data_IF_860362275311
#
_entry.id   IF_860362275311
#
_cell.length_a   1.000
_cell.length_b   1.000
_cell.length_c   1.000
_cell.angle_alpha   90.00
_cell.angle_beta   90.00
_cell.angle_gamma   90.00
#
_symmetry.space_group_name_H-M   'P 1'
#
loop_
_entity.id
_entity.type
_entity.pdbx_description
1 polymer ?
#
# COMPACT_ATOMS: atom_id res chain seq x y z
N UNK A 1 -11.90 0.23 -0.41
CA UNK A 1 -11.52 -0.52 -1.67
C UNK A 1 -11.83 -0.41 -2.54
N UNK A 2 -10.37 -0.34 -3.15
CA UNK A 2 -10.46 0.09 -4.95
C UNK A 2 -11.45 -0.79 -6.06
N UNK A 3 -10.72 -2.04 -5.87
CA UNK A 3 -11.15 -3.17 -6.15
C UNK A 3 -13.18 -2.82 -6.13
N UNK A 4 -13.61 -3.26 -5.26
CA UNK A 4 -14.98 -2.81 -5.06
C UNK A 4 -16.12 -1.73 -5.23
N UNK A 5 -14.95 -0.68 -5.14
CA UNK A 5 -15.53 0.50 -5.48
C UNK A 5 -16.03 0.71 -7.40
N UNK A 6 -15.02 0.29 -8.03
CA UNK A 6 -15.08 0.05 -9.85
C UNK A 6 -15.29 -1.14 -9.79
N UNK A 7 -15.45 -2.07 -8.82
CA UNK A 7 -16.87 -3.11 -9.51
C UNK A 7 -17.99 -2.78 -9.40
N UNK A 8 -18.54 -2.31 -8.45
CA UNK A 8 -19.98 -1.88 -7.99
C UNK A 8 -20.37 -0.61 -9.36
N UNK A 9 -18.85 0.53 -9.87
CA UNK A 9 -19.19 1.33 -10.50
C UNK A 9 -19.45 0.55 -12.32
N UNK A 10 -18.73 -0.83 -12.41
CA UNK A 10 -18.67 -1.89 -13.59
C UNK A 10 -19.90 -2.31 -13.52
N UNK A 11 -20.80 -2.71 -12.54
CA UNK A 11 -22.01 -3.64 -12.85
C UNK A 11 -22.73 -2.88 -12.68
N UNK A 12 -22.89 -1.16 -12.39
CA UNK A 12 -24.08 -0.03 -12.41
C UNK A 12 -23.69 0.88 -13.97
N UNK A 13 -23.13 -0.26 -14.55
CA UNK A 13 -23.25 0.35 -16.00
C UNK A 13 -22.36 2.06 -16.16
N UNK A 14 -21.84 2.24 -14.81
CA UNK A 14 -21.46 3.52 -14.71
C UNK A 14 -20.08 4.02 -15.67
N UNK A 15 -19.04 3.13 -15.69
CA UNK A 15 -17.73 3.30 -16.85
C UNK A 15 -18.34 3.31 -18.43
N UNK A 16 -19.37 2.12 -18.97
CA UNK A 16 -19.53 2.47 -19.68
C UNK A 16 -19.81 4.16 -20.08
N UNK A 17 -20.87 4.41 -19.45
CA UNK A 17 -21.88 5.55 -19.10
C UNK A 17 -20.60 6.80 -19.52
N UNK A 18 -19.14 6.73 -18.67
CA UNK A 18 -18.30 7.52 -19.42
C UNK A 18 -17.51 6.76 -20.35
N UNK A 19 -17.61 6.27 -20.74
CA UNK A 19 -16.78 5.95 -22.21
C UNK A 19 -17.43 6.22 -23.41
N UNK A 20 -19.08 6.33 -23.07
CA UNK A 20 -20.05 6.80 -24.45
C UNK A 20 -19.95 7.99 -24.54
N UNK A 21 -19.71 8.64 -23.10
CA UNK A 21 -19.46 10.55 -23.43
C UNK A 21 -17.59 10.56 -23.42
N UNK A 22 -17.32 9.90 -23.89
CA UNK A 22 -16.01 9.65 -24.85
C UNK A 22 -14.87 10.55 -23.81
N UNK A 23 -15.33 9.82 -22.34
CA UNK A 23 -14.25 10.17 -21.48
C UNK A 23 -13.34 9.09 -21.06
N UNK A 24 -11.99 8.55 -21.19
CA UNK A 24 -11.33 7.76 -20.69
C UNK A 24 -11.49 7.35 -19.58
N UNK A 25 -12.45 6.56 -19.18
CA UNK A 25 -12.68 5.70 -17.94
C UNK A 25 -11.32 5.81 -16.80
N UNK A 26 -10.50 4.50 -17.69
CA UNK A 26 -9.58 4.08 -17.00
C UNK A 26 -8.59 5.48 -16.46
N UNK A 27 -7.84 6.63 -17.47
CA UNK A 27 -7.47 7.50 -16.57
C UNK A 27 -8.17 8.49 -15.57
N UNK A 28 -9.15 8.06 -15.62
CA UNK A 28 -10.40 9.62 -15.18
C UNK A 28 -10.69 8.94 -13.63
N UNK A 29 -10.68 7.72 -13.51
CA UNK A 29 -10.86 6.33 -12.48
C UNK A 29 -9.86 6.32 -11.66
N UNK A 30 -8.72 5.63 -12.29
CA UNK A 30 -7.60 5.17 -12.12
C UNK A 30 -6.39 6.19 -11.73
N UNK A 31 -5.98 6.63 -11.97
CA UNK A 31 -4.88 8.09 -12.31
C UNK A 31 -5.13 8.73 -11.16
N UNK A 32 -6.40 9.15 -10.12
CA UNK A 32 -6.48 10.06 -9.50
C UNK A 32 -6.08 8.84 -8.10
N UNK A 33 -6.35 7.86 -7.79
CA UNK A 33 -6.55 6.82 -6.87
C UNK A 33 -4.77 6.27 -7.03
N UNK A 34 -4.04 5.98 -8.14
CA UNK A 34 -2.76 5.66 -8.44
C UNK A 34 -1.79 7.27 -7.28
N UNK A 35 -2.32 7.97 -7.40
CA UNK A 35 -1.39 9.38 -7.24
C UNK A 35 -1.79 9.81 -5.83
N UNK A 36 -2.91 9.40 -5.38
CA UNK A 36 -3.73 9.79 -3.91
C UNK A 36 -2.65 8.37 -3.04
N UNK A 37 -2.84 7.08 -3.73
CA UNK A 37 -1.67 6.11 -2.79
C UNK A 37 -0.45 6.22 -2.64
N UNK A 38 -0.09 6.77 -3.86
CA UNK A 38 1.56 6.52 -3.38
C UNK A 38 1.79 7.80 -2.55
N UNK A 39 1.40 8.68 -2.58
CA UNK A 39 1.45 9.86 -1.44
C UNK A 39 0.88 9.30 -0.08
N UNK A 40 -0.17 9.03 0.08
CA UNK A 40 -0.73 8.15 1.45
C UNK A 40 0.45 7.14 1.93
N UNK A 41 0.94 6.28 1.27
CA UNK A 41 1.35 4.73 1.76
C UNK A 41 2.88 5.48 2.59
N UNK A 42 3.44 6.39 1.62
CA UNK A 42 4.99 6.47 2.68
C UNK A 42 4.80 7.85 3.78
N UNK A 43 3.46 8.44 4.19
CA UNK A 43 3.00 9.09 5.18
C UNK A 43 2.18 7.88 6.35
N UNK A 44 1.70 6.96 5.71
CA UNK A 44 1.03 5.99 6.55
C UNK A 44 2.42 5.30 6.77
N UNK A 45 3.59 4.89 6.49
CA UNK A 45 4.63 4.40 7.13
C UNK A 45 5.58 5.18 7.46
N UNK A 46 5.28 6.49 7.68
CA UNK A 46 6.05 7.49 8.77
C UNK A 46 5.80 7.81 10.06
N UNK A 47 4.50 7.18 9.87
CA UNK A 47 3.60 7.31 10.83
C UNK A 47 3.53 5.83 11.82
N UNK A 48 3.20 4.82 11.01
CA UNK A 48 3.74 3.43 11.63
C UNK A 48 5.09 2.89 12.46
N UNK A 49 6.15 3.78 12.05
CA UNK A 49 7.86 3.96 12.36
C UNK A 49 7.51 4.35 13.34
N UNK A 50 6.65 5.75 13.57
CA UNK A 50 6.87 6.88 15.13
C UNK A 50 6.16 5.62 15.93
N UNK A 51 4.84 5.14 15.61
CA UNK A 51 4.00 4.39 16.60
C UNK A 51 4.91 3.31 16.81
N UNK A 52 5.81 2.61 16.35
CA UNK A 52 6.88 0.87 16.52
C UNK A 52 7.49 1.78 17.27
N UNK A 53 8.53 2.73 17.08
CA UNK A 53 9.19 3.10 18.16
C UNK A 53 9.05 3.98 19.34
N UNK A 54 7.53 4.34 19.58
CA UNK A 54 6.98 4.79 20.72
C UNK A 54 6.58 3.66 21.59
N UNK A 55 6.02 2.48 20.97
CA UNK A 55 5.64 0.85 21.49
C UNK A 55 6.71 0.89 21.85
N UNK A 56 8.06 0.83 21.53
CA UNK A 56 9.06 0.32 21.96
C UNK A 56 9.74 0.88 22.84
N UNK A 57 9.58 2.05 23.36
CA UNK A 57 10.13 3.09 24.60
C UNK A 57 9.13 2.67 25.43
N UNK A 58 7.88 2.20 25.52
CA UNK A 58 6.88 2.25 26.25
C UNK A 58 7.00 0.50 27.16
N UNK A 59 7.42 -0.22 26.09
CA UNK A 59 7.90 -1.47 26.89
C UNK A 59 9.21 -1.43 27.32
N UNK A 60 9.77 -0.69 27.09
CA UNK A 60 11.09 -0.47 27.82
C UNK A 60 11.11 0.46 29.26
N UNK A 61 9.65 1.18 29.10
CA UNK A 61 9.81 2.30 30.58
C UNK A 61 8.66 0.80 31.71
N UNK A 62 7.89 0.30 30.88
CA UNK A 62 7.19 -0.84 31.56
C UNK A 62 7.80 -1.79 32.01
N UNK A 63 8.67 -2.21 31.28
CA UNK A 63 9.66 -3.46 31.56
C UNK A 63 11.01 -3.28 32.12
N UNK A 64 11.69 -4.00 33.19
CA UNK A 64 12.99 -4.23 33.65
C UNK A 64 13.82 -4.76 32.23
N UNK A 65 13.75 -4.68 31.42
CA UNK A 65 14.67 -5.10 29.75
C UNK A 65 16.08 -4.81 29.64
N UNK A 66 15.37 -2.88 29.44
CA UNK A 66 16.50 -2.05 29.50
C UNK A 66 15.54 -0.83 29.89
N UNK A 67 16.94 0.04 30.38
CA UNK A 67 16.83 1.05 30.80
C UNK A 67 16.42 2.25 29.27
N UNK A 68 15.07 3.17 29.69
CA UNK A 68 14.59 3.99 28.28
C UNK A 68 15.49 4.38 27.50
N UNK A 69 17.19 4.94 28.20
CA UNK A 69 18.45 5.72 27.91
C UNK A 69 19.51 4.59 26.69
N UNK A 70 19.32 3.63 27.64
CA UNK A 70 19.83 2.37 26.42
C UNK A 70 19.11 2.13 25.28
N UNK A 71 17.94 2.36 25.50
CA UNK A 71 16.87 1.95 23.96
C UNK A 71 17.07 3.14 22.94
N UNK A 72 16.70 3.99 23.76
CA UNK A 72 17.41 5.40 22.65
C UNK A 72 18.44 5.52 21.74
N UNK A 73 19.85 4.91 22.53
CA UNK A 73 20.88 4.88 22.14
C UNK A 73 21.13 4.08 21.24
N UNK A 74 20.76 3.19 21.42
CA UNK A 74 20.98 1.87 20.26
C UNK A 74 19.80 1.95 19.67
N UNK A 75 19.11 2.59 19.17
CA UNK A 75 18.15 3.03 17.98
C UNK A 75 19.05 3.69 17.56
N UNK A 76 19.85 5.00 17.87
CA UNK A 76 20.39 6.05 17.51
C UNK A 76 21.51 5.40 16.73
N UNK A 77 22.35 4.16 17.30
CA UNK A 77 24.12 3.49 16.67
C UNK A 77 23.38 3.05 15.69
N UNK A 78 22.22 2.15 15.71
CA UNK A 78 22.14 1.48 14.26
C UNK A 78 20.78 2.54 13.23
N UNK A 79 20.86 3.59 13.65
CA UNK A 79 20.13 4.66 12.77
C UNK A 79 21.19 5.03 11.44
N UNK A 80 20.78 4.43 10.25
CA UNK A 80 21.47 5.21 9.12
C UNK A 80 20.39 5.60 8.41
N UNK A 81 20.59 7.00 7.70
CA UNK A 81 19.68 7.38 6.84
C UNK A 81 18.59 7.08 5.66
N UNK A 82 19.91 5.76 5.12
CA UNK A 82 20.05 4.94 3.89
C UNK A 82 18.76 4.29 4.12
N UNK A 83 18.31 3.77 5.27
CA UNK A 83 17.01 2.79 6.01
C UNK A 83 16.16 3.87 5.51
N UNK A 84 15.86 4.68 5.94
CA UNK A 84 14.53 5.86 6.16
C UNK A 84 14.24 5.86 4.46
N UNK A 85 15.01 5.94 4.18
CA UNK A 85 15.38 7.02 2.31
C UNK A 85 14.80 5.69 1.66
N UNK A 86 15.50 4.23 1.68
CA UNK A 86 15.13 3.28 1.01
C UNK A 86 13.16 2.53 1.79
N UNK A 87 13.11 2.77 2.64
CA UNK A 87 11.74 2.20 3.63
C UNK A 87 10.72 3.15 2.76
N UNK A 88 11.04 4.55 2.06
CA UNK A 88 9.86 5.10 2.00
C UNK A 88 10.07 4.86 0.08
N UNK A 89 11.26 4.81 -0.63
CA UNK A 89 11.19 4.45 -2.08
C UNK A 89 10.47 3.23 -2.34
N UNK A 90 10.58 2.39 -0.90
CA UNK A 90 9.96 0.86 -1.41
C UNK A 90 8.36 0.99 -1.31
N UNK A 91 8.19 2.05 -0.53
CA UNK A 91 7.07 2.33 -0.06
C UNK A 91 5.71 2.52 -1.36
N UNK A 92 7.05 3.54 -1.99
CA UNK A 92 6.08 3.91 -3.68
C UNK A 92 5.79 3.32 -4.65
N UNK A 93 6.93 1.93 -4.75
CA UNK A 93 7.22 0.87 -5.66
C UNK A 93 5.51 0.02 -4.54
N UNK A 94 5.08 0.12 -3.77
CA UNK A 94 4.63 -0.73 -3.04
C UNK A 94 2.94 -0.56 -3.29
N UNK A 95 2.63 1.08 -2.66
CA UNK A 95 1.57 1.78 -3.36
C UNK A 95 1.06 1.23 -5.03
N UNK A 96 1.98 1.96 -5.66
CA UNK A 96 1.75 1.63 -7.29
C UNK A 96 1.56 0.14 -7.50
N UNK A 97 2.00 -1.15 -7.13
CA UNK A 97 1.45 -2.37 -6.96
C UNK A 97 0.08 -2.71 -6.60
N UNK A 98 0.12 -2.43 -5.36
CA UNK A 98 -1.84 -2.74 -4.71
C UNK A 98 -2.51 -1.87 -5.66
N UNK A 99 -2.23 -0.62 -5.84
CA UNK A 99 -3.69 0.00 -6.47
C UNK A 99 -3.51 -0.37 -8.14
N UNK A 100 -2.64 -0.74 -8.76
CA UNK A 100 -2.74 -1.18 -9.84
C UNK A 100 -3.55 -2.33 -9.91
N UNK A 101 -2.70 -3.56 -9.18
CA UNK A 101 -3.54 -4.43 -9.24
C UNK A 101 -5.11 -4.54 -8.77
N UNK A 102 -4.89 -3.91 -7.58
CA UNK A 102 -6.64 -3.26 -7.00
C UNK A 102 -7.75 -2.50 -8.03
N UNK A 103 -7.19 -2.04 -8.96
CA UNK A 103 -7.68 -1.54 -10.15
C UNK A 103 -8.00 -2.45 -11.68
N UNK A 104 -7.27 -3.16 -11.54
CA UNK A 104 -7.31 -4.16 -12.64
C UNK A 104 -8.60 -5.04 -12.60
N UNK A 105 -8.19 -5.98 -11.28
CA UNK A 105 -9.73 -6.89 -10.87
C UNK A 105 -11.10 -6.06 -10.48
N UNK A 106 -10.70 -4.77 -10.01
CA UNK A 106 -12.06 -4.13 -9.84
C UNK A 106 -13.18 -3.49 -11.45
N UNK A 107 -11.94 -2.88 -12.59
CA UNK A 107 -11.94 -2.33 -13.57
C UNK A 107 -13.35 -3.77 -14.45
N UNK A 108 -12.10 -4.95 -14.32
CA UNK A 108 -12.60 -6.16 -14.91
C UNK A 108 -13.71 -6.85 -14.48
N UNK A 109 -14.47 -6.55 -13.37
CA UNK A 109 -15.43 -7.03 -12.55
C UNK A 109 -16.68 -7.25 -13.46
N UNK A 110 -17.11 -8.74 -13.54
CA UNK A 110 -17.94 -9.04 -13.86
C UNK A 110 -18.56 -10.05 -13.05
N UNK A 111 -20.38 -9.86 -13.59
CA UNK A 111 -21.06 -10.40 -12.95
C UNK A 111 -22.54 -10.10 -11.80
N UNK A 112 -22.65 -10.47 -10.63
CA UNK A 112 -23.63 -9.46 -9.84
C UNK A 112 -22.76 -9.04 -8.77
N UNK A 113 -23.22 -8.42 -7.61
CA UNK A 113 -22.82 -7.29 -6.53
C UNK A 113 -22.04 -8.22 -5.65
N UNK A 114 -21.91 -10.25 -5.72
CA UNK A 114 -21.62 -11.00 -4.86
C UNK A 114 -20.14 -11.12 -5.54
N UNK A 115 -19.76 -10.97 -6.77
CA UNK A 115 -18.70 -11.58 -7.38
C UNK A 115 -17.71 -9.88 -7.43
N UNK A 116 -18.26 -8.80 -7.04
CA UNK A 116 -17.62 -7.49 -6.66
C UNK A 116 -17.04 -8.17 -5.77
N UNK A 117 -16.96 -8.65 -4.67
CA UNK A 117 -16.51 -9.16 -3.33
C UNK A 117 -15.56 -10.07 -4.06
N UNK A 118 -15.73 -10.95 -4.25
CA UNK A 118 -14.51 -12.00 -4.74
C UNK A 118 -13.39 -11.42 -5.76
N UNK A 119 -13.73 -10.86 -6.55
CA UNK A 119 -12.74 -10.17 -7.22
C UNK A 119 -12.07 -9.07 -5.95
N UNK A 120 -12.61 -8.46 -5.09
CA UNK A 120 -12.13 -7.74 -3.78
C UNK A 120 -10.61 -8.55 -3.65
N UNK A 121 -11.07 -9.65 -2.68
CA UNK A 121 -10.36 -10.75 -2.39
C UNK A 121 -9.31 -11.48 -3.63
N UNK A 122 -9.38 -11.50 -4.57
CA UNK A 122 -8.77 -11.65 -5.45
C UNK A 122 -7.67 -10.99 -5.80
N UNK A 123 -8.22 -9.56 -5.67
CA UNK A 123 -6.78 -8.41 -5.78
C UNK A 123 -6.17 -8.53 -4.51
N UNK A 124 -6.53 -8.65 -3.37
CA UNK A 124 -5.71 -8.55 -2.33
C UNK A 124 -4.72 -9.50 -2.60
N UNK A 125 -5.30 -11.25 -2.56
CA UNK A 125 -4.15 -12.26 -2.82
C UNK A 125 -3.17 -11.84 -4.02
N UNK A 126 -3.47 -11.93 -5.52
CA UNK A 126 -2.81 -11.24 -6.27
C UNK A 126 -1.96 -10.25 -5.78
N UNK A 127 -1.96 -9.13 -5.40
CA UNK A 127 -1.00 -7.67 -4.73
C UNK A 127 -0.03 -8.35 -3.68
N UNK A 128 -1.04 -9.32 -2.70
CA UNK A 128 0.28 -9.61 -1.59
C UNK A 128 1.04 -10.49 -2.31
N UNK A 129 1.31 -11.63 -3.15
CA UNK A 129 2.04 -12.34 -3.91
C UNK A 129 3.21 -11.60 -4.47
N UNK A 130 2.55 -9.99 -5.46
CA UNK A 130 3.48 -9.51 -6.57
C UNK A 130 4.46 -8.71 -5.16
N UNK A 131 3.65 -8.39 -4.32
CA UNK A 131 4.15 -7.70 -3.12
C UNK A 131 5.33 -8.52 -2.73
N UNK A 132 5.25 -9.76 -1.79
CA UNK A 132 6.77 -10.34 -1.82
C UNK A 132 7.54 -10.58 -2.71
N UNK A 133 7.35 -11.18 -4.00
CA UNK A 133 8.05 -10.80 -4.99
C UNK A 133 9.00 -9.65 -5.16
N UNK A 134 8.53 -8.67 -5.32
CA UNK A 134 9.41 -7.38 -5.69
C UNK A 134 9.91 -7.02 -4.36
N UNK A 135 9.16 -7.53 -2.95
CA UNK A 135 9.81 -7.54 -1.56
C UNK A 135 11.64 -7.39 -1.97
N UNK A 136 11.56 -8.94 -2.50
CA UNK A 136 12.92 -9.90 -2.56
C UNK A 136 13.94 -8.78 -3.44
N UNK A 137 13.49 -8.52 -4.39
CA UNK A 137 13.93 -8.01 -5.96
C UNK A 137 14.34 -6.57 -5.03
N UNK A 138 13.44 -5.87 -4.57
CA UNK A 138 13.92 -4.15 -4.68
C UNK A 138 15.29 -4.13 -2.81
N UNK A 139 14.70 -5.90 -2.33
CA UNK A 139 15.60 -5.77 -1.09
C UNK A 139 17.04 -5.65 -1.57
N UNK A 140 17.32 -6.69 -3.08
CA UNK A 140 18.89 -7.59 -3.07
C UNK A 140 19.10 -6.07 -4.11
N UNK A 141 18.25 -5.53 -4.75
CA UNK A 141 18.98 -4.13 -5.32
C UNK A 141 19.19 -3.12 -4.68
N UNK A 142 18.60 -2.29 -3.58
CA UNK A 142 18.39 -1.26 -2.86
C UNK A 142 19.88 -1.14 -1.44
N UNK A 143 19.52 -2.38 -1.08
CA UNK A 143 20.43 -2.84 -0.13
C UNK A 143 21.95 -3.57 0.16
N UNK A 144 22.13 -3.44 -1.56
CA UNK A 144 23.50 -3.93 -1.65
C UNK A 144 24.19 -3.02 -1.77
#
# INVERSE_FOLDING_TARGET
>A
SIASELGTMRITEQIDALEIMGVNSASFLILPKIISTMFFFPLLTILSLIVGMSGGYAVALITDVSSPQEYVYGLQYVFYPHYFTYALKKMIVFAFIITTISAYHGYYAEGSSLEVGKSSTRAVVHSSIVILMFNLILTKIILR
#
